data_IF_279060281797
#
_entry.id   IF_279060281797
#
_cell.length_a   1.000
_cell.length_b   1.000
_cell.length_c   1.000
_cell.angle_alpha   90.00
_cell.angle_beta   90.00
_cell.angle_gamma   90.00
#
_symmetry.space_group_name_H-M   'P 1'
#
loop_
_entity.id
_entity.type
_entity.pdbx_description
1 polymer ?
#
# COMPACT_ATOMS: atom_id res chain seq x y z
N UNK A 1 -11.90 0.62 1.69
CA UNK A 1 -11.81 1.80 2.29
C UNK A 1 -11.45 2.33 1.43
N UNK A 2 -11.63 3.83 1.52
CA UNK A 2 -11.15 4.80 1.05
C UNK A 2 -9.73 5.72 1.71
N UNK A 3 -8.87 5.76 0.82
CA UNK A 3 -7.65 6.06 1.49
C UNK A 3 -6.53 7.22 0.81
N UNK A 4 -6.34 8.14 1.43
CA UNK A 4 -5.99 9.48 1.07
C UNK A 4 -4.26 9.72 0.54
N UNK A 5 -3.29 9.99 -0.24
CA UNK A 5 -2.13 10.77 0.29
C UNK A 5 -2.31 11.74 -0.51
N UNK A 6 -1.51 13.02 0.35
CA UNK A 6 -1.20 13.83 -0.11
C UNK A 6 -0.47 14.24 -1.19
N UNK A 7 0.81 13.34 -1.46
CA UNK A 7 1.62 13.22 -2.49
C UNK A 7 1.02 12.62 -3.20
N UNK A 8 0.05 11.73 -3.76
CA UNK A 8 -0.04 11.02 -4.84
C UNK A 8 -1.18 11.79 -5.52
N UNK A 9 -2.28 11.77 -4.97
CA UNK A 9 -3.53 12.18 -4.99
C UNK A 9 -3.95 12.75 -3.82
N UNK A 10 -3.65 14.06 -4.11
CA UNK A 10 -4.43 15.02 -2.67
C UNK A 10 -5.48 15.40 -2.60
N UNK A 11 -6.02 15.27 -3.92
CA UNK A 11 -8.08 15.58 -3.25
C UNK A 11 -8.65 14.28 -3.77
N UNK A 12 -8.39 13.16 -4.71
CA UNK A 12 -8.72 12.16 -4.98
C UNK A 12 -8.42 10.66 -4.21
N UNK A 13 -8.99 10.38 -3.20
CA UNK A 13 -9.25 9.02 -2.62
C UNK A 13 -9.21 7.99 -3.07
N UNK A 14 -8.28 6.53 -3.50
CA UNK A 14 -8.74 5.53 -4.03
C UNK A 14 -9.28 4.45 -3.24
N UNK A 15 -10.30 3.62 -3.83
CA UNK A 15 -10.58 2.92 -2.68
C UNK A 15 -10.23 1.25 -2.82
N UNK A 16 -9.42 0.88 -1.60
CA UNK A 16 -8.50 -0.53 -1.39
C UNK A 16 -9.86 -1.33 -1.71
N UNK A 17 -9.88 -2.31 -2.07
CA UNK A 17 -10.59 -3.38 -1.80
C UNK A 17 -10.17 -4.53 -0.45
N UNK A 18 -11.24 -5.16 0.41
CA UNK A 18 -10.81 -5.66 1.33
C UNK A 18 -10.32 -7.28 1.08
N UNK A 19 -9.10 -6.81 1.18
CA UNK A 19 -7.60 -7.97 0.94
C UNK A 19 -7.91 -8.70 2.60
N UNK A 20 -8.17 -10.23 2.22
CA UNK A 20 -7.95 -11.00 3.56
C UNK A 20 -6.19 -10.90 4.28
N UNK A 21 -5.92 -11.83 5.24
CA UNK A 21 -4.43 -11.54 5.82
C UNK A 21 -3.30 -12.27 4.20
N UNK A 22 -4.20 -13.42 3.99
CA UNK A 22 -3.80 -14.09 3.25
C UNK A 22 -3.05 -13.36 1.81
N UNK A 23 -3.92 -12.75 1.52
CA UNK A 23 -4.02 -11.28 0.50
C UNK A 23 -3.24 -10.84 0.65
N UNK A 24 -3.12 -9.81 1.28
CA UNK A 24 -1.85 -8.76 2.26
C UNK A 24 -0.50 -9.62 2.23
N UNK A 25 -0.24 -11.03 2.62
CA UNK A 25 0.87 -11.47 2.73
C UNK A 25 1.15 -11.84 1.37
N UNK A 26 0.43 -12.30 0.23
CA UNK A 26 0.62 -12.58 -0.96
C UNK A 26 1.12 -11.37 -2.01
N UNK A 27 0.78 -10.17 -1.51
CA UNK A 27 0.68 -8.79 -1.98
C UNK A 27 2.19 -8.36 -1.68
N UNK A 28 2.33 -8.77 -0.51
CA UNK A 28 3.14 -7.92 0.15
C UNK A 28 4.97 -9.16 -0.50
N UNK A 29 4.75 -10.25 -0.75
CA UNK A 29 5.52 -11.20 -1.60
C UNK A 29 5.97 -10.84 -2.90
N UNK A 30 4.83 -10.84 -3.49
CA UNK A 30 4.94 -9.94 -5.00
C UNK A 30 5.60 -8.65 -5.09
N UNK A 31 5.34 -7.87 -3.84
CA UNK A 31 5.87 -6.47 -3.64
C UNK A 31 7.35 -6.54 -3.93
N UNK A 32 7.64 -7.39 -3.01
CA UNK A 32 9.13 -7.45 -2.54
C UNK A 32 9.98 -8.58 -4.12
N UNK A 33 9.04 -8.92 -4.63
CA UNK A 33 9.80 -9.65 -5.73
C UNK A 33 9.36 -8.71 -7.01
N UNK A 34 8.63 -7.79 -7.12
CA UNK A 34 8.42 -6.94 -8.12
C UNK A 34 7.20 -6.53 -8.25
N UNK A 35 7.25 -4.72 -7.66
CA UNK A 35 6.01 -4.18 -7.78
C UNK A 35 5.03 -4.35 -9.25
N UNK A 36 5.80 -4.61 -10.26
CA UNK A 36 5.36 -4.81 -11.71
C UNK A 36 3.86 -6.34 -11.57
N UNK A 37 4.67 -7.17 -10.59
CA UNK A 37 3.72 -8.61 -10.30
C UNK A 37 2.80 -7.79 -9.24
N UNK A 38 3.03 -7.09 -8.38
CA UNK A 38 1.85 -7.13 -7.49
C UNK A 38 0.43 -6.49 -8.08
N UNK A 39 1.14 -5.16 -9.11
CA UNK A 39 0.10 -4.52 -10.05
C UNK A 39 -0.91 -5.62 -10.99
N UNK A 40 0.10 -5.96 -11.58
CA UNK A 40 -0.79 -7.34 -12.51
C UNK A 40 -1.72 -8.01 -11.31
N UNK A 41 -1.57 -8.51 -10.40
CA UNK A 41 -2.61 -8.74 -9.42
C UNK A 41 -4.02 -8.60 -8.97
N UNK A 42 -3.31 -7.06 -8.41
CA UNK A 42 -4.15 -6.33 -8.36
C UNK A 42 -5.45 -5.68 -9.33
N UNK A 43 -5.05 -5.97 -10.62
CA UNK A 43 -5.86 -6.09 -11.68
C UNK A 43 -6.40 -7.14 -12.23
N UNK A 44 -5.71 -8.04 -12.22
CA UNK A 44 -6.58 -9.50 -12.79
C UNK A 44 -7.54 -10.18 -11.49
N UNK A 45 -7.21 -9.90 -10.38
CA UNK A 45 -8.35 -10.26 -9.23
C UNK A 45 -8.82 -9.47 -8.54
N UNK A 46 -8.79 -8.42 -8.60
CA UNK A 46 -9.80 -7.01 -8.24
C UNK A 46 -10.35 -6.10 -9.28
N UNK A 47 -10.06 -6.40 -10.94
CA UNK A 47 -10.30 -5.74 -11.18
C UNK A 47 -10.48 -4.07 -11.67
N UNK A 48 -9.11 -3.80 -10.55
CA UNK A 48 -8.58 -2.28 -10.44
C UNK A 48 -8.00 -1.87 -11.64
N UNK A 49 -7.83 -0.40 -11.60
CA UNK A 49 -7.27 0.70 -12.59
C UNK A 49 -5.93 0.00 -12.86
N UNK A 50 -5.23 0.23 -13.51
CA UNK A 50 -3.77 0.86 -13.31
C UNK A 50 -3.25 1.35 -12.40
N UNK A 51 -3.94 3.02 -12.48
CA UNK A 51 -3.69 4.08 -11.70
C UNK A 51 -4.11 3.34 -9.96
N UNK A 52 -5.28 3.04 -10.03
CA UNK A 52 -5.57 2.05 -8.45
C UNK A 52 -4.17 1.28 -8.19
N UNK A 53 -4.01 0.48 -8.88
CA UNK A 53 -3.18 -0.77 -8.46
C UNK A 53 -2.07 -0.05 -8.18
N UNK A 54 -1.30 0.75 -8.84
CA UNK A 54 0.03 1.23 -8.64
C UNK A 54 -0.09 1.82 -7.51
N UNK A 55 -1.06 2.79 -6.92
CA UNK A 55 -1.20 3.57 -6.02
C UNK A 55 -1.19 2.76 -4.61
N UNK A 56 -2.20 1.39 -4.76
CA UNK A 56 -1.94 0.60 -3.37
C UNK A 56 -0.31 0.01 -3.43
N UNK A 57 0.09 -0.40 -4.25
CA UNK A 57 1.37 -1.14 -4.72
C UNK A 57 2.80 0.21 -3.59
N UNK A 58 2.76 1.20 -4.46
CA UNK A 58 3.28 2.65 -3.80
C UNK A 58 3.36 2.32 -2.45
N UNK A 59 2.29 2.33 -1.59
CA UNK A 59 1.91 2.56 -0.64
C UNK A 59 2.48 0.82 0.02
N UNK A 60 2.29 0.04 0.03
CA UNK A 60 2.83 -1.33 0.41
C UNK A 60 4.03 -1.48 1.60
N UNK A 61 4.10 -1.36 2.75
CA UNK A 61 5.46 -1.50 3.44
C UNK A 61 6.37 -2.73 3.11
N UNK A 62 7.23 -2.25 2.48
CA UNK A 62 8.46 -3.36 2.95
C UNK A 62 8.87 -3.86 3.81
N UNK A 63 8.73 -3.21 4.84
CA UNK A 63 9.46 -3.58 6.17
C UNK A 63 8.49 -3.09 7.37
N UNK A 64 7.66 -3.90 7.67
CA UNK A 64 6.94 -3.72 9.07
C UNK A 64 7.35 -2.60 9.75
N UNK A 65 6.59 -1.93 10.29
CA UNK A 65 6.82 -0.53 11.61
C UNK A 65 7.68 0.56 10.62
N UNK A 66 8.03 0.18 9.32
CA UNK A 66 9.03 1.31 9.33
C UNK A 66 8.65 2.51 7.66
N UNK A 67 8.24 3.47 7.59
CA UNK A 67 7.67 4.13 6.74
C UNK A 67 8.62 4.10 5.57
N UNK A 68 8.03 3.82 4.03
CA UNK A 68 8.60 3.68 2.55
C UNK A 68 9.41 4.95 2.73
N UNK A 69 9.21 6.36 2.95
CA UNK A 69 9.98 7.58 2.11
C UNK A 69 10.56 8.27 3.39
N UNK A 70 10.65 7.59 4.61
CA UNK A 70 11.41 8.56 5.62
C UNK A 70 12.39 7.78 6.67
N UNK A 71 12.07 6.07 6.72
CA UNK A 71 12.68 5.34 7.57
C UNK A 71 12.12 5.35 8.79
N UNK A 72 11.09 6.31 8.86
CA UNK A 72 10.75 6.00 10.37
C UNK A 72 10.03 5.14 10.67
N UNK A 73 10.41 4.36 12.44
CA UNK A 73 10.51 3.09 12.64
C UNK A 73 9.23 2.84 13.43
N UNK A 74 8.42 3.51 13.94
CA UNK A 74 7.32 3.38 15.13
C UNK A 74 5.79 3.74 14.29
N UNK A 75 6.09 2.85 12.93
CA UNK A 75 4.52 2.65 12.35
C UNK A 75 3.72 1.89 12.78
N UNK A 76 2.47 1.70 13.31
CA UNK A 76 1.76 0.90 14.80
C UNK A 76 0.63 0.46 14.17
N UNK A 77 0.10 0.94 13.27
CA UNK A 77 -1.62 0.76 12.71
C UNK A 77 -1.44 0.32 11.15
N UNK A 78 -2.67 -0.66 10.66
CA UNK A 78 -2.44 -1.42 9.55
C UNK A 78 -2.15 0.08 7.84
N UNK A 79 -3.24 0.95 8.15
CA UNK A 79 -2.96 1.90 6.98
C UNK A 79 -2.96 3.20 8.17
N UNK A 80 -1.73 4.14 7.66
CA UNK A 80 -1.36 5.27 8.14
C UNK A 80 -0.96 6.40 7.48
N UNK A 81 -0.84 7.68 7.68
CA UNK A 81 -0.33 8.52 7.46
C UNK A 81 1.17 8.53 8.34
N UNK A 82 2.44 8.66 8.09
CA UNK A 82 3.22 8.76 8.76
C UNK A 82 3.45 9.86 9.60
N UNK A 83 4.39 10.21 11.00
CA UNK A 83 3.83 11.22 11.34
C UNK A 83 4.99 12.25 11.45
N UNK A 84 5.60 11.91 11.18
CA UNK A 84 7.27 12.53 10.35
C UNK A 84 7.54 13.36 9.10
N UNK A 85 6.80 12.65 8.01
CA UNK A 85 7.13 13.03 6.56
C UNK A 85 5.44 12.71 5.62
N UNK A 86 4.16 12.21 6.52
CA UNK A 86 2.82 13.02 6.17
C UNK A 86 2.92 11.65 4.78
N UNK A 87 3.67 11.05 4.74
CA UNK A 87 3.33 9.61 3.52
C UNK A 87 2.61 8.71 4.12
N UNK A 88 1.80 8.31 2.93
CA UNK A 88 0.64 7.36 3.34
C UNK A 88 1.71 5.89 3.78
N UNK A 89 0.98 4.53 4.27
CA UNK A 89 1.98 3.44 4.47
C UNK A 89 0.35 2.31 5.32
N UNK A 90 0.56 1.38 3.91
CA UNK A 90 0.02 0.26 4.31
C UNK A 90 0.87 -0.66 4.63
N UNK A 91 1.09 -0.57 5.94
CA UNK A 91 2.12 -1.64 7.40
C UNK A 91 1.32 -2.37 7.40
N UNK A 92 1.22 -3.48 6.89
CA UNK A 92 0.59 -4.80 6.84
C UNK A 92 1.43 -5.67 7.47
N UNK A 93 1.34 -6.38 9.07
CA UNK A 93 1.53 -7.39 9.15
C UNK A 93 1.59 -8.71 9.58
N UNK A 94 2.04 -9.80 8.06
CA UNK A 94 1.84 -10.88 7.79
C UNK A 94 2.99 -11.91 8.09
#
# INVERSE_FOLDING_TARGET
MNVKCKNCLPKEGIEVPELSPSEKKKLLELTLQSPIYSVKYLVDIYGLSHLEAKYIVAHVNRTYGLCNRCNFDKLDKEYMVCPKCGSLNFNWEC
#
